data_IF_716898553784
#
_entry.id   IF_716898553784
#
_cell.length_a   1.000
_cell.length_b   1.000
_cell.length_c   1.000
_cell.angle_alpha   90.00
_cell.angle_beta   90.00
_cell.angle_gamma   90.00
#
_symmetry.space_group_name_H-M   'P 1'
#
loop_
_entity.id
_entity.type
_entity.pdbx_description
1 polymer ?
#
# COMPACT_ATOMS: atom_id res chain seq x y z
N UNK A 1 2.68 -21.77 14.37
CA UNK A 1 3.51 -20.81 14.00
C UNK A 1 2.19 -19.61 14.07
N UNK A 2 2.42 -18.28 14.93
CA UNK A 2 1.56 -17.69 14.98
C UNK A 2 1.43 -16.67 13.53
N UNK A 3 0.56 -16.42 12.68
CA UNK A 3 0.35 -15.54 11.65
C UNK A 3 0.35 -13.99 11.87
N UNK A 4 1.68 -13.22 11.88
CA UNK A 4 2.31 -12.32 11.92
C UNK A 4 2.33 -10.86 10.80
N UNK A 5 1.97 -9.96 10.74
CA UNK A 5 2.34 -9.00 9.93
C UNK A 5 3.81 -8.74 10.29
N UNK A 6 5.04 -8.58 9.36
CA UNK A 6 6.72 -8.02 10.05
C UNK A 6 7.11 -6.74 9.03
N UNK A 7 8.04 -6.09 9.93
CA UNK A 7 8.90 -5.23 9.58
C UNK A 7 10.33 -5.45 9.75
N UNK A 8 11.06 -5.21 8.86
CA UNK A 8 12.39 -5.59 8.38
C UNK A 8 13.12 -4.19 8.45
N UNK A 9 14.07 -3.94 9.75
CA UNK A 9 14.54 -2.92 9.53
C UNK A 9 16.41 -3.48 9.88
N UNK A 10 17.20 -2.82 9.39
CA UNK A 10 18.37 -3.73 9.69
C UNK A 10 19.30 -2.61 10.50
N UNK A 11 18.94 -1.46 10.98
CA UNK A 11 19.33 -0.59 11.23
C UNK A 11 19.09 -0.67 12.96
N UNK A 12 18.18 -1.73 13.59
CA UNK A 12 18.28 -2.12 14.63
C UNK A 12 18.82 -2.47 15.79
N UNK A 13 19.33 -1.99 16.58
CA UNK A 13 19.53 -2.72 18.06
C UNK A 13 19.45 -2.52 19.34
N UNK A 14 19.92 -3.95 19.99
CA UNK A 14 19.30 -3.87 21.14
C UNK A 14 19.90 -2.86 22.21
N UNK A 15 18.85 -2.37 23.25
CA UNK A 15 19.51 -1.06 24.10
C UNK A 15 20.36 -1.96 25.16
N UNK A 16 20.04 -3.13 25.28
CA UNK A 16 20.41 -3.88 26.74
C UNK A 16 22.10 -4.08 26.39
N UNK A 17 21.96 -4.94 25.12
CA UNK A 17 23.52 -5.54 24.82
C UNK A 17 24.12 -4.74 23.64
N UNK A 18 23.44 -3.88 23.16
CA UNK A 18 23.74 -2.88 21.45
C UNK A 18 24.04 -4.42 20.19
N UNK A 19 23.87 -5.72 20.32
CA UNK A 19 23.18 -6.20 19.54
C UNK A 19 22.86 -6.05 18.32
N UNK A 20 23.09 -5.95 16.62
CA UNK A 20 21.99 -6.02 16.07
C UNK A 20 21.05 -6.81 16.00
N UNK A 21 19.81 -6.36 15.32
CA UNK A 21 18.38 -6.97 15.44
C UNK A 21 18.73 -7.54 14.36
N UNK A 22 18.97 -9.24 13.67
CA UNK A 22 18.94 -9.78 12.52
C UNK A 22 17.71 -10.37 12.06
N UNK A 23 16.62 -10.38 13.76
CA UNK A 23 15.29 -10.86 13.47
C UNK A 23 14.24 -9.89 13.35
N UNK A 24 13.65 -10.16 12.26
CA UNK A 24 12.01 -9.77 11.84
C UNK A 24 11.52 -9.11 13.01
N UNK A 25 11.04 -7.99 12.87
CA UNK A 25 9.59 -7.25 14.24
C UNK A 25 8.52 -7.63 13.76
N UNK A 26 7.63 -8.21 14.55
CA UNK A 26 6.17 -9.05 14.58
C UNK A 26 5.16 -8.11 15.33
N UNK A 27 4.35 -7.84 14.40
CA UNK A 27 3.32 -7.19 14.83
C UNK A 27 1.89 -7.86 14.69
N UNK A 28 0.42 -7.42 15.93
CA UNK A 28 -0.81 -8.17 15.47
C UNK A 28 -1.45 -7.18 15.44
N UNK A 29 -1.28 -6.19 15.21
CA UNK A 29 -2.18 -4.76 15.01
C UNK A 29 -3.08 -4.84 13.94
N UNK A 30 -2.75 -5.52 12.90
CA UNK A 30 -3.47 -5.46 11.87
C UNK A 30 -4.28 -7.63 11.91
N UNK A 31 -5.28 -7.21 10.99
CA UNK A 31 -5.43 -8.68 11.10
C UNK A 31 -5.18 -9.92 10.63
N UNK A 32 -4.13 -10.05 10.62
CA UNK A 32 -2.97 -10.98 10.11
C UNK A 32 -2.86 -11.06 8.64
N UNK A 33 -2.38 -10.05 7.94
CA UNK A 33 -2.32 -9.94 5.95
C UNK A 33 -0.89 -10.81 5.85
N UNK A 34 -0.37 -11.11 6.75
CA UNK A 34 1.37 -11.98 6.52
C UNK A 34 2.14 -11.27 5.56
N UNK A 35 2.00 -9.87 5.44
CA UNK A 35 2.78 -8.74 4.86
C UNK A 35 4.06 -8.41 5.54
N UNK A 36 5.01 -8.20 4.87
CA UNK A 36 6.36 -7.33 5.31
C UNK A 36 6.77 -6.64 4.57
N UNK A 37 7.20 -5.83 5.44
CA UNK A 37 7.73 -4.22 4.84
C UNK A 37 9.21 -4.30 5.44
N UNK A 38 10.16 -3.63 4.43
CA UNK A 38 11.48 -3.73 4.62
C UNK A 38 11.27 -1.95 4.84
N UNK A 39 12.54 -0.79 5.57
CA UNK A 39 12.75 0.25 5.81
C UNK A 39 12.49 1.00 4.10
N UNK A 40 11.79 2.03 4.19
CA UNK A 40 11.48 2.80 2.83
C UNK A 40 10.49 1.88 1.99
N UNK A 41 9.73 0.99 2.48
CA UNK A 41 8.74 0.41 1.83
C UNK A 41 7.24 0.95 2.13
N UNK A 42 6.77 1.85 0.85
CA UNK A 42 5.43 1.73 1.62
C UNK A 42 4.20 0.80 2.08
N UNK A 43 3.43 1.51 3.29
CA UNK A 43 2.66 0.54 3.80
C UNK A 43 1.42 0.00 3.52
N UNK A 44 1.69 -0.72 2.70
CA UNK A 44 0.28 -1.12 2.20
C UNK A 44 -0.10 -2.88 2.67
N UNK A 45 -1.03 -3.41 2.67
CA UNK A 45 -1.80 -4.63 2.63
C UNK A 45 -2.10 -5.01 1.65
N UNK A 46 -1.87 -6.59 1.29
CA UNK A 46 -2.58 -7.27 0.33
C UNK A 46 -3.98 -7.62 1.09
N UNK A 47 -4.76 -8.06 0.21
CA UNK A 47 -6.09 -9.24 0.91
C UNK A 47 -5.58 -10.24 0.83
N UNK A 48 -5.85 -10.91 1.90
CA UNK A 48 -6.07 -12.69 1.70
C UNK A 48 -7.07 -13.12 1.02
N UNK A 49 -6.92 -14.06 0.20
CA UNK A 49 -7.75 -14.58 -0.73
C UNK A 49 -7.68 -16.13 -0.27
N UNK A 50 -8.48 -16.83 0.24
CA UNK A 50 -8.48 -18.46 0.33
C UNK A 50 -8.35 -19.30 -1.11
N UNK A 51 -7.79 -20.04 -1.24
CA UNK A 51 -7.35 -20.90 -2.12
C UNK A 51 -8.00 -21.89 -2.25
N UNK A 52 -9.11 -22.12 -3.54
CA UNK A 52 -10.56 -23.22 -3.50
C UNK A 52 -9.64 -24.64 -3.90
N UNK A 53 -10.13 -25.61 -2.75
CA UNK A 53 -9.73 -26.86 -2.49
C UNK A 53 -9.19 -27.45 -3.66
N UNK A 54 -10.14 -27.62 -5.14
CA UNK A 54 -9.77 -27.81 -5.93
C UNK A 54 -8.25 -27.70 -6.65
N UNK A 55 -8.12 -25.99 -6.95
CA UNK A 55 -7.17 -25.90 -7.18
C UNK A 55 -5.83 -25.75 -6.35
N UNK A 56 -6.01 -25.79 -4.92
CA UNK A 56 -5.01 -26.21 -3.75
C UNK A 56 -4.81 -27.48 -4.31
N UNK A 57 -5.89 -28.29 -4.19
CA UNK A 57 -5.45 -30.45 -4.72
C UNK A 57 -4.54 -30.34 -5.81
N UNK A 58 -4.81 -29.55 -7.08
CA UNK A 58 -4.21 -29.72 -7.97
C UNK A 58 -2.73 -28.72 -7.72
N UNK A 59 -2.27 -27.90 -7.31
CA UNK A 59 -1.17 -27.38 -7.06
C UNK A 59 -0.59 -28.08 -6.03
N UNK A 60 -1.24 -28.60 -4.84
CA UNK A 60 -0.54 -29.03 -3.57
C UNK A 60 -0.18 -30.75 -3.04
N UNK A 61 -1.25 -31.08 -4.40
CA UNK A 61 -1.57 -32.79 -3.92
C UNK A 61 -2.38 -32.71 -2.52
N UNK A 62 -1.57 -33.83 -1.59
CA UNK A 62 -1.89 -34.50 -0.72
C UNK A 62 -0.94 -34.10 0.39
N UNK A 63 -0.55 -32.97 0.47
CA UNK A 63 0.37 -32.70 1.30
C UNK A 63 -0.32 -31.64 2.54
N UNK A 64 0.10 -32.32 3.84
CA UNK A 64 -0.56 -31.99 4.96
C UNK A 64 -0.62 -30.69 5.48
N UNK A 65 0.33 -29.74 4.71
CA UNK A 65 0.25 -28.37 4.84
C UNK A 65 0.10 -27.40 3.89
N UNK A 66 -0.47 -28.01 2.97
CA UNK A 66 -0.80 -26.96 1.74
C UNK A 66 -1.83 -25.67 2.50
N UNK A 67 -1.13 -24.31 1.76
CA UNK A 67 -1.88 -23.39 2.33
C UNK A 67 -3.08 -23.27 1.77
N UNK A 68 -3.89 -22.32 3.03
CA UNK A 68 -5.39 -22.24 2.49
C UNK A 68 -5.28 -21.15 2.07
N UNK A 69 -4.44 -20.27 1.87
CA UNK A 69 -4.48 -18.64 1.88
C UNK A 69 -3.34 -18.40 0.62
N UNK A 70 -3.85 -17.57 0.08
CA UNK A 70 -3.06 -16.69 -0.85
C UNK A 70 -3.02 -15.20 -1.31
N UNK A 71 -2.01 -14.57 -1.16
CA UNK A 71 -2.06 -13.00 -1.34
C UNK A 71 -2.51 -12.86 -2.43
N UNK A 72 -3.48 -11.88 -2.97
CA UNK A 72 -4.07 -11.20 -3.77
C UNK A 72 -3.01 -10.35 -4.45
N UNK A 73 -3.26 -10.10 -5.63
CA UNK A 73 -2.60 -8.79 -6.02
C UNK A 73 -3.17 -7.06 -5.70
N UNK A 74 -4.35 -7.82 -5.38
CA UNK A 74 -5.26 -6.57 -4.84
C UNK A 74 -5.07 -6.01 -3.20
N UNK A 75 -4.53 -4.85 -3.14
CA UNK A 75 -4.41 -4.20 -2.02
C UNK A 75 -5.62 -3.71 -1.13
N UNK A 76 -5.33 -3.94 -0.11
CA UNK A 76 -6.46 -3.76 0.42
C UNK A 76 -7.12 -1.84 0.59
N UNK A 77 -7.42 -1.09 -0.36
CA UNK A 77 -8.49 0.20 -0.85
C UNK A 77 -9.36 0.31 0.27
N UNK A 78 -9.22 1.35 1.08
CA UNK A 78 -10.26 2.17 1.83
C UNK A 78 -10.39 1.86 3.07
N UNK A 79 -9.34 0.22 3.77
CA UNK A 79 -8.82 0.13 4.96
C UNK A 79 -7.96 1.25 5.41
N UNK A 80 -7.78 1.66 6.65
CA UNK A 80 -6.75 2.56 6.70
C UNK A 80 -5.24 2.75 6.59
N UNK A 81 -4.95 3.25 5.46
CA UNK A 81 -3.07 3.69 5.24
C UNK A 81 -3.24 4.34 6.83
N UNK A 82 -2.02 3.10 7.26
CA UNK A 82 -1.32 4.29 8.33
C UNK A 82 -0.55 5.02 7.67
N UNK A 83 -0.97 6.45 7.16
CA UNK A 83 -0.42 7.35 6.61
C UNK A 83 0.99 7.97 7.40
N UNK A 84 0.47 8.38 8.92
CA UNK A 84 0.97 8.78 9.65
C UNK A 84 1.12 8.00 11.29
N UNK A 85 2.09 7.30 11.58
CA UNK A 85 1.37 6.88 13.12
C UNK A 85 3.18 5.96 13.76
N UNK A 86 2.77 4.71 14.36
CA UNK A 86 3.69 4.29 15.08
C UNK A 86 2.83 2.56 15.95
N UNK A 87 3.60 1.67 14.90
CA UNK A 87 2.88 0.42 15.05
C UNK A 87 3.28 -0.43 15.72
N UNK A 88 2.92 -0.92 17.09
CA UNK A 88 3.91 -1.45 18.72
C UNK A 88 4.12 -2.96 17.40
N UNK A 89 5.38 -3.03 17.17
CA UNK A 89 6.06 -4.57 17.46
C UNK A 89 6.85 -4.97 18.43
N UNK A 90 7.27 -6.34 18.55
CA UNK A 90 7.88 -6.90 19.27
C UNK A 90 9.02 -7.89 18.48
N UNK A 91 10.04 -8.23 19.15
CA UNK A 91 10.82 -9.43 18.79
C UNK A 91 11.88 -9.86 20.02
N UNK A 92 12.86 -10.78 19.64
CA UNK A 92 13.42 -11.10 20.79
C UNK A 92 15.15 -11.31 20.60
N UNK A 93 15.83 -10.25 21.53
CA UNK A 93 17.55 -10.35 21.05
C UNK A 93 18.31 -11.79 21.08
N UNK A 94 18.36 -11.82 20.53
CA UNK A 94 18.87 -13.38 19.91
C UNK A 94 20.98 -13.39 21.19
N UNK A 95 21.33 -12.37 21.27
CA UNK A 95 22.22 -12.24 22.13
C UNK A 95 22.23 -11.98 23.66
N UNK A 96 20.98 -11.95 24.28
CA UNK A 96 20.51 -11.38 25.45
C UNK A 96 19.40 -11.89 26.11
N UNK A 97 18.89 -12.43 25.37
CA UNK A 97 17.02 -13.61 25.30
C UNK A 97 16.14 -12.43 25.51
N UNK A 98 16.66 -11.30 25.83
CA UNK A 98 15.28 -10.25 26.55
C UNK A 98 14.59 -10.10 25.00
N UNK A 99 13.36 -9.62 25.56
CA UNK A 99 12.26 -9.52 24.57
C UNK A 99 12.15 -8.25 24.47
N UNK A 100 11.64 -7.46 22.99
CA UNK A 100 11.98 -6.27 22.60
C UNK A 100 10.97 -6.04 22.29
N UNK A 101 10.49 -4.99 23.21
CA UNK A 101 9.39 -3.77 22.48
C UNK A 101 9.62 -2.83 22.03
N UNK A 102 8.66 -1.79 20.65
CA UNK A 102 9.39 -1.06 20.15
C UNK A 102 8.23 -0.90 18.81
N UNK A 103 8.19 -0.04 18.14
CA UNK A 103 7.62 0.82 17.21
C UNK A 103 7.69 0.98 15.96
N UNK A 104 7.26 0.29 15.18
CA UNK A 104 7.60 0.69 13.47
C UNK A 104 6.83 1.94 13.32
N UNK A 105 7.86 2.87 12.88
CA UNK A 105 7.36 4.56 12.58
C UNK A 105 7.38 4.64 10.95
N UNK A 106 5.76 4.98 10.55
CA UNK A 106 5.33 5.44 9.59
C UNK A 106 5.41 7.27 9.57
N UNK A 107 5.45 7.20 8.08
CA UNK A 107 5.42 8.90 7.83
C UNK A 107 5.41 8.75 6.13
N UNK A 108 4.19 9.54 6.14
CA UNK A 108 3.82 9.63 4.74
C UNK A 108 3.50 8.65 3.96
N UNK A 109 2.89 7.23 4.17
CA UNK A 109 2.46 6.01 3.84
C UNK A 109 4.16 5.02 4.16
N UNK A 110 5.10 5.39 4.40
CA UNK A 110 6.31 4.79 4.19
C UNK A 110 6.77 4.38 5.77
N UNK A 111 7.59 3.11 5.68
CA UNK A 111 7.98 2.64 6.74
C UNK A 111 9.29 3.43 7.52
N UNK A 112 10.01 4.07 8.17
CA UNK A 112 11.06 4.71 8.16
C UNK A 112 11.95 3.86 9.16
N UNK A 113 10.88 3.14 9.68
CA UNK A 113 12.31 2.16 10.71
C UNK A 113 11.80 2.05 12.13
N UNK A 114 12.87 1.45 13.00
CA UNK A 114 12.04 0.68 14.45
C UNK A 114 12.46 1.82 14.95
N UNK A 115 12.10 2.87 16.05
CA UNK A 115 11.96 3.43 16.82
C UNK A 115 11.78 3.49 18.52
N UNK A 116 11.98 4.27 19.51
CA UNK A 116 11.46 3.53 20.75
C UNK A 116 11.54 2.17 21.14
N UNK A 117 12.89 1.32 20.98
CA UNK A 117 13.07 0.23 21.38
C UNK A 117 13.48 0.19 22.59
N UNK A 118 12.70 -0.80 23.54
CA UNK A 118 12.83 -1.31 24.76
C UNK A 118 13.00 -2.92 25.00
N UNK A 119 14.13 -2.85 26.11
CA UNK A 119 13.93 -4.10 26.45
C UNK A 119 13.20 -4.33 27.85
N UNK A 120 12.25 -5.46 27.95
CA UNK A 120 12.01 -5.83 28.95
C UNK A 120 10.73 -5.22 29.53
N UNK A 121 10.24 -4.41 28.35
CA UNK A 121 9.53 -3.51 28.73
C UNK A 121 8.05 -3.68 28.30
N UNK A 122 7.01 -2.71 28.83
CA UNK A 122 5.62 -2.77 28.49
C UNK A 122 4.90 -2.97 27.13
N UNK A 123 3.99 -3.35 26.88
CA UNK A 123 3.38 -3.53 25.58
C UNK A 123 3.30 -2.54 25.33
N UNK A 124 3.39 -2.05 23.82
CA UNK A 124 3.06 -0.10 23.22
C UNK A 124 1.62 -0.42 22.61
N UNK A 125 1.05 0.38 22.45
CA UNK A 125 -0.31 0.84 21.94
C UNK A 125 -0.13 1.68 20.43
N UNK A 126 -0.88 1.18 19.82
CA UNK A 126 -0.98 1.65 18.73
C UNK A 126 -1.33 3.34 18.56
N UNK A 127 -0.54 4.08 17.92
CA UNK A 127 -0.93 5.49 17.77
C UNK A 127 -0.80 5.89 16.19
N UNK A 128 -2.07 6.47 16.27
CA UNK A 128 -2.27 7.28 14.90
C UNK A 128 -1.69 8.66 15.06
N UNK A 129 -1.12 8.94 14.21
CA UNK A 129 -0.82 10.48 13.89
C UNK A 129 -1.85 11.21 12.99
N UNK A 130 -2.79 11.81 13.32
CA UNK A 130 -3.77 12.62 12.56
C UNK A 130 -3.09 13.69 11.91
N UNK A 131 -2.67 14.30 10.44
CA UNK A 131 -2.51 15.79 10.59
C UNK A 131 -3.56 16.78 10.48
N UNK A 132 -3.20 17.77 10.78
CA UNK A 132 -4.40 18.59 11.54
C UNK A 132 -5.61 19.26 10.14
N UNK A 133 -6.42 19.74 10.81
CA UNK A 133 -7.82 19.50 10.13
C UNK A 133 -8.12 20.89 9.53
N UNK A 134 -6.76 21.54 8.91
CA UNK A 134 -6.90 22.74 7.86
C UNK A 134 -7.30 22.07 6.39
N UNK A 135 -7.61 23.11 5.47
CA UNK A 135 -8.14 22.47 3.97
C UNK A 135 -7.08 22.33 3.79
N UNK A 136 -5.72 23.08 4.27
CA UNK A 136 -4.31 23.07 3.66
C UNK A 136 -3.84 21.69 3.66
N UNK A 137 -3.57 21.18 4.66
CA UNK A 137 -3.31 19.68 5.39
C UNK A 137 -4.18 18.79 5.12
N UNK A 138 -5.82 19.24 4.95
CA UNK A 138 -6.44 18.00 3.75
C UNK A 138 -6.03 17.66 2.65
N UNK A 139 -5.89 18.88 2.06
CA UNK A 139 -5.35 18.82 0.84
C UNK A 139 -4.29 18.07 0.15
N UNK A 140 -2.89 18.46 1.35
CA UNK A 140 -1.48 17.83 1.10
C UNK A 140 -1.84 16.31 1.66
N UNK A 141 -2.67 15.63 2.67
CA UNK A 141 -3.01 14.46 2.76
C UNK A 141 -3.40 13.81 1.67
N UNK A 142 -4.38 14.25 1.10
CA UNK A 142 -5.27 13.23 -0.49
C UNK A 142 -4.17 13.74 -1.17
N UNK A 143 -2.97 14.23 -1.45
CA UNK A 143 -2.01 14.25 -3.01
C UNK A 143 -1.19 13.54 -2.28
N UNK A 144 -0.54 13.40 -0.69
CA UNK A 144 0.20 12.13 -0.83
C UNK A 144 -0.71 11.07 -1.11
N UNK A 145 -2.28 10.77 0.08
CA UNK A 145 -2.67 9.18 -0.63
C UNK A 145 -2.44 9.14 -1.98
N UNK A 146 -2.86 9.76 -2.80
CA UNK A 146 -2.66 9.78 -4.22
C UNK A 146 -1.70 9.30 -4.83
N UNK A 147 -0.60 10.13 -4.65
CA UNK A 147 0.86 9.71 -4.98
C UNK A 147 1.24 8.63 -4.28
N UNK A 148 1.13 7.90 -3.22
CA UNK A 148 1.63 6.84 -2.98
C UNK A 148 0.51 5.43 -4.18
N UNK A 149 -0.25 5.87 -3.84
CA UNK A 149 -1.16 5.06 -4.59
C UNK A 149 -1.02 4.97 -6.05
N UNK A 150 -0.57 5.81 -6.54
CA UNK A 150 -0.13 5.89 -7.77
C UNK A 150 1.59 5.37 -8.37
N UNK A 151 2.40 5.29 -7.05
CA UNK A 151 3.33 4.72 -7.04
C UNK A 151 3.61 3.16 -6.57
N UNK A 152 2.57 2.40 -6.20
CA UNK A 152 2.36 1.07 -5.97
C UNK A 152 1.41 0.51 -7.19
N UNK A 153 0.67 1.44 -7.67
CA UNK A 153 -0.10 1.04 -9.04
C UNK A 153 0.23 0.09 -10.24
N UNK A 154 -0.33 -0.96 -10.33
CA UNK A 154 0.12 -1.96 -11.21
C UNK A 154 -0.44 -1.41 -12.82
N UNK A 155 -1.48 -0.27 -12.72
CA UNK A 155 -2.09 0.47 -14.13
C UNK A 155 -2.61 -0.69 -14.74
N UNK A 156 -3.29 -2.06 -14.19
CA UNK A 156 -3.45 -2.76 -15.29
C UNK A 156 -4.80 -2.54 -15.88
N UNK A 157 -5.72 -1.48 -15.02
CA UNK A 157 -7.17 -1.00 -15.59
C UNK A 157 -7.24 0.29 -16.29
N UNK A 158 -7.41 0.40 -17.34
CA UNK A 158 -7.17 1.56 -18.12
C UNK A 158 -8.36 2.06 -19.13
N UNK A 159 -8.45 3.41 -19.45
CA UNK A 159 -9.37 4.15 -19.89
C UNK A 159 -9.09 5.31 -20.64
N UNK A 160 -8.97 5.13 -21.74
CA UNK A 160 -8.89 7.25 -22.67
C UNK A 160 -10.64 7.74 -22.24
N UNK A 161 -9.74 8.86 -21.67
CA UNK A 161 -11.02 10.06 -21.24
C UNK A 161 -10.48 10.99 -21.68
N UNK A 162 -11.72 12.01 -22.10
CA UNK A 162 -10.88 13.28 -22.20
C UNK A 162 -10.36 14.29 -21.42
N UNK A 163 -8.95 14.69 -21.49
CA UNK A 163 -8.49 15.89 -20.25
C UNK A 163 -9.29 17.01 -20.23
N UNK A 164 -9.84 17.37 -19.14
CA UNK A 164 -10.77 19.10 -19.03
C UNK A 164 -9.29 19.32 -18.31
N UNK A 165 -9.02 20.70 -18.66
CA UNK A 165 -8.08 21.50 -18.15
C UNK A 165 -8.92 22.50 -17.43
N UNK A 166 -10.14 22.51 -17.55
CA UNK A 166 -11.27 23.67 -16.52
C UNK A 166 -12.44 22.76 -17.41
N UNK A 167 -13.58 22.92 -16.35
CA UNK A 167 -15.18 22.19 -16.61
C UNK A 167 -15.48 22.78 -18.31
N UNK A 168 -15.67 21.85 -18.40
CA UNK A 168 -16.31 21.84 -20.12
C UNK A 168 -15.36 22.20 -21.14
N UNK A 169 -13.84 22.59 -20.72
CA UNK A 169 -12.53 22.81 -21.88
C UNK A 169 -11.64 20.99 -21.87
N UNK A 170 -11.49 21.10 -23.07
CA UNK A 170 -11.03 19.61 -23.00
C UNK A 170 -10.23 20.21 -24.12
N UNK A 171 -8.62 18.93 -23.30
CA UNK A 171 -7.45 19.74 -23.92
C UNK A 171 -6.73 18.76 -25.28
N UNK A 172 -7.18 17.61 -24.63
CA UNK A 172 -6.94 16.12 -25.70
C UNK A 172 -7.63 15.25 -24.78
N UNK A 173 -7.04 14.23 -25.08
CA UNK A 173 -7.39 12.77 -24.60
C UNK A 173 -5.94 11.80 -23.84
N UNK A 174 -6.15 11.52 -21.95
CA UNK A 174 -5.74 10.92 -21.68
C UNK A 174 -5.98 9.46 -21.45
N UNK A 175 -5.15 8.22 -21.42
CA UNK A 175 -4.91 7.07 -20.73
C UNK A 175 -5.24 6.99 -19.58
N UNK A 176 -5.95 6.87 -18.48
CA UNK A 176 -6.05 7.20 -17.54
C UNK A 176 -6.40 5.88 -16.94
N UNK A 177 -5.26 5.43 -16.06
CA UNK A 177 -5.60 4.16 -14.79
C UNK A 177 -7.16 4.58 -13.89
N UNK A 178 -7.90 3.49 -13.89
CA UNK A 178 -9.42 3.81 -13.11
C UNK A 178 -9.00 3.27 -11.79
N UNK A 179 -7.84 3.45 -11.18
CA UNK A 179 -7.92 2.71 -9.85
C UNK A 179 -7.11 3.84 -9.02
N UNK A 180 -5.73 4.74 -9.61
CA UNK A 180 -4.80 5.53 -9.28
C UNK A 180 -4.79 7.14 -10.03
N UNK A 181 -5.56 7.02 -11.09
CA UNK A 181 -5.97 7.83 -11.82
C UNK A 181 -4.65 8.72 -12.38
N UNK A 182 -3.73 8.03 -12.41
CA UNK A 182 -2.35 8.64 -13.16
C UNK A 182 -2.71 8.37 -14.83
N UNK A 183 -2.52 9.71 -15.51
CA UNK A 183 -2.67 9.88 -16.68
C UNK A 183 -1.09 9.16 -17.03
N UNK A 184 -1.26 7.91 -17.93
CA UNK A 184 -0.27 6.95 -18.56
C UNK A 184 0.70 7.61 -19.91
N UNK A 185 -0.44 8.25 -20.44
CA UNK A 185 -0.18 8.56 -22.13
C UNK A 185 -1.43 9.69 -22.43
N UNK A 186 -1.16 10.61 -23.27
CA UNK A 186 -1.77 11.78 -23.55
C UNK A 186 -2.02 12.17 -25.26
N UNK A 187 -3.07 11.94 -26.21
CA UNK A 187 -2.97 12.88 -27.22
C UNK A 187 -3.78 13.84 -27.11
N UNK A 188 -3.36 14.34 -28.71
CA UNK A 188 -3.87 16.00 -28.71
C UNK A 188 -5.13 15.46 -29.58
N UNK A 189 -5.81 14.14 -29.86
CA UNK A 189 -7.19 14.15 -30.47
C UNK A 189 -8.15 14.08 -29.01
N UNK A 190 -9.49 14.73 -29.70
CA UNK A 190 -10.80 15.22 -28.87
C UNK A 190 -11.82 13.92 -29.34
N UNK A 191 -12.64 13.21 -28.59
CA UNK A 191 -13.56 12.71 -28.42
C UNK A 191 -14.89 12.97 -28.72
N UNK A 192 -15.91 13.62 -29.22
CA UNK A 192 -16.54 14.56 -28.32
C UNK A 192 -17.85 13.52 -27.83
N UNK A 193 -18.74 13.83 -26.65
CA UNK A 193 -19.17 13.49 -25.73
C UNK A 193 -20.63 12.78 -26.31
N UNK A 194 -20.70 13.63 -28.24
CA UNK A 194 -22.40 13.64 -28.19
C UNK A 194 -22.00 12.36 -29.50
N UNK A 195 -22.61 11.01 -29.62
CA UNK A 195 -22.63 10.62 -30.50
C UNK A 195 -22.90 10.88 -32.16
N UNK A 196 -24.09 12.12 -32.14
CA UNK A 196 -24.36 12.39 -33.25
C UNK A 196 -22.93 13.45 -33.88
N UNK A 197 -22.37 14.25 -33.09
CA UNK A 197 -21.31 14.81 -33.21
C UNK A 197 -20.37 14.04 -33.97
N UNK A 198 -19.59 12.99 -33.16
CA UNK A 198 -18.67 11.79 -33.94
C UNK A 198 -18.81 11.74 -34.86
N UNK A 199 -20.06 10.92 -35.16
CA UNK A 199 -20.42 10.16 -36.46
C UNK A 199 -20.68 11.54 -37.74
N UNK A 200 -20.98 13.08 -37.15
CA UNK A 200 -20.63 14.03 -38.45
C UNK A 200 -18.98 14.58 -38.32
N UNK A 201 -18.54 14.38 -37.06
CA UNK A 201 -16.95 14.67 -37.68
C UNK A 201 -16.05 13.31 -38.15
N UNK A 202 -16.93 12.50 -38.03
CA UNK A 202 -15.77 11.18 -38.65
C UNK A 202 -15.77 11.06 -39.95
N UNK A 203 -17.23 11.23 -40.16
CA UNK A 203 -17.81 11.69 -41.69
C UNK A 203 -16.95 12.52 -42.23
N UNK A 204 -16.68 13.69 -41.81
CA UNK A 204 -16.15 15.22 -42.42
C UNK A 204 -14.19 14.87 -42.51
N UNK A 205 -13.74 13.76 -41.85
CA UNK A 205 -12.29 13.57 -42.05
C UNK A 205 -11.66 14.09 -40.71
N UNK A 206 -12.34 14.98 -40.33
CA UNK A 206 -11.62 16.01 -39.33
C UNK A 206 -10.90 15.29 -38.08
N UNK A 207 -11.56 14.08 -37.78
CA UNK A 207 -11.25 13.08 -36.82
C UNK A 207 -10.13 12.00 -37.20
N UNK A 208 -8.84 12.07 -37.34
CA UNK A 208 -7.99 10.98 -37.39
C UNK A 208 -7.82 9.83 -36.80
#
# INVERSE_FOLDING_TARGET
MGLYDRFYDEDSKCPKCSAKIATEWLTKQFECLMDTWKKGDIVQYHRLEEIPEEERKRGYGKRKFAPSLRKTVEYLGDKPLLLNGKVPVGTNCRKCESWLEAYAKVVDGRFTGIVEIEADGDRKEFVIIRPGTTAKSLREEFANRLSLLQESCKHEKTKWMNIEWAPGHVSGRGCVCLRCEKTLETTSEFEPNNPKLRDLLKRSKRLR
#
